data_IF_322553234359
#
_entry.id   IF_322553234359
#
_cell.length_a   1.000
_cell.length_b   1.000
_cell.length_c   1.000
_cell.angle_alpha   90.00
_cell.angle_beta   90.00
_cell.angle_gamma   90.00
#
_symmetry.space_group_name_H-M   'P 1'
#
loop_
_entity.id
_entity.type
_entity.pdbx_description
1 polymer ?
#
# COMPACT_ATOMS: atom_id res chain seq x y z
N UNK A 1 -13.59 -23.58 -5.65
CA UNK A 1 -12.87 -22.38 -5.55
C UNK A 1 -12.14 -22.21 -5.24
N UNK A 2 -10.77 -22.16 -5.21
CA UNK A 2 -10.13 -21.95 -4.13
C UNK A 2 -10.11 -20.31 -3.06
N UNK A 3 -10.30 -20.18 -2.27
CA UNK A 3 -10.52 -18.95 -1.61
C UNK A 3 -8.99 -17.74 -1.90
N UNK A 4 -9.05 -16.83 -1.93
CA UNK A 4 -8.07 -15.84 -2.17
C UNK A 4 -8.75 -13.99 -1.60
N UNK A 5 -7.48 -14.00 -0.91
CA UNK A 5 -7.74 -12.35 -0.38
C UNK A 5 -6.40 -11.46 -1.21
N UNK A 6 -7.55 -9.73 -1.59
CA UNK A 6 -6.41 -9.14 -2.01
C UNK A 6 -6.15 -8.30 -0.65
N UNK A 7 -4.78 -7.91 -0.19
CA UNK A 7 -4.35 -6.88 0.16
C UNK A 7 -4.20 -5.61 -0.42
N UNK A 8 -5.00 -4.70 -0.17
CA UNK A 8 -4.23 -3.00 -0.35
C UNK A 8 -3.86 -2.41 0.36
N UNK A 9 -2.72 -1.66 -0.21
CA UNK A 9 -2.01 -0.47 1.04
C UNK A 9 -1.64 0.42 0.13
N UNK A 10 -2.11 1.77 0.81
CA UNK A 10 -1.63 3.33 0.10
C UNK A 10 -0.57 3.88 1.21
N UNK A 11 0.40 3.90 -0.13
CA UNK A 11 1.79 4.57 0.80
C UNK A 11 2.17 5.75 0.03
N UNK A 12 2.68 6.66 0.49
CA UNK A 12 3.44 7.62 -0.52
C UNK A 12 4.07 7.25 -0.92
N UNK A 13 3.99 8.25 -2.39
CA UNK A 13 4.83 7.90 -3.43
C UNK A 13 6.71 7.50 -3.00
N UNK A 14 7.27 6.72 -3.88
CA UNK A 14 8.14 5.85 -3.47
C UNK A 14 9.06 5.10 -2.34
N UNK A 15 7.90 4.68 -1.83
CA UNK A 15 7.94 3.52 -0.21
C UNK A 15 7.11 2.76 -0.76
N UNK A 16 6.24 1.86 -2.19
CA UNK A 16 5.88 0.65 -2.56
C UNK A 16 6.98 -0.62 -2.75
N UNK A 17 8.33 -0.06 -2.93
CA UNK A 17 8.62 -1.39 -3.19
C UNK A 17 9.48 -1.80 -1.78
N UNK A 18 9.72 -0.79 -0.90
CA UNK A 18 10.17 -1.83 0.54
C UNK A 18 9.14 -2.46 1.44
N UNK A 19 7.78 -2.22 0.79
CA UNK A 19 6.68 -3.21 1.01
C UNK A 19 6.46 -4.25 0.86
N UNK A 20 6.64 -3.54 -0.88
CA UNK A 20 6.52 -5.34 -1.84
C UNK A 20 7.66 -6.53 -1.67
N UNK A 21 8.58 -5.98 -0.97
CA UNK A 21 10.23 -6.94 -0.38
C UNK A 21 9.48 -7.50 0.81
N UNK A 22 9.26 -7.12 1.88
CA UNK A 22 8.53 -7.53 2.79
C UNK A 22 7.13 -8.42 2.68
N UNK A 23 6.63 -7.80 1.86
CA UNK A 23 5.49 -8.87 1.32
C UNK A 23 6.23 -10.30 0.83
N UNK A 24 6.85 -10.16 -0.34
CA UNK A 24 7.53 -11.25 -0.39
C UNK A 24 8.51 -12.40 0.33
N UNK A 25 8.87 -11.58 1.40
CA UNK A 25 9.46 -12.41 2.56
C UNK A 25 8.77 -12.99 3.25
N UNK A 26 7.33 -12.69 3.69
CA UNK A 26 6.30 -13.62 4.38
C UNK A 26 5.74 -14.11 3.02
N UNK A 27 6.03 -14.43 2.04
CA UNK A 27 5.32 -15.63 0.95
C UNK A 27 4.65 -15.01 0.10
N UNK A 28 4.55 -13.65 -0.27
CA UNK A 28 3.73 -13.10 -1.46
C UNK A 28 4.53 -13.89 -2.54
N UNK A 29 3.73 -13.53 -3.99
CA UNK A 29 4.53 -14.00 -5.05
C UNK A 29 4.96 -12.78 -6.06
N UNK A 30 4.16 -11.92 -5.47
CA UNK A 30 4.37 -10.36 -5.84
C UNK A 30 3.57 -9.39 -6.15
N UNK A 31 3.58 -8.30 -6.22
CA UNK A 31 2.59 -7.37 -6.13
C UNK A 31 2.10 -6.36 -7.39
N UNK A 32 1.33 -5.75 -7.89
CA UNK A 32 0.91 -4.38 -8.80
C UNK A 32 1.13 -3.13 -7.82
N UNK A 33 2.01 -2.50 -8.36
CA UNK A 33 2.03 -0.84 -7.87
C UNK A 33 1.40 0.18 -9.05
N UNK A 34 -0.12 1.00 -7.98
CA UNK A 34 -0.44 2.10 -9.11
C UNK A 34 -0.04 3.46 -8.41
N UNK A 35 0.16 4.22 -9.34
CA UNK A 35 0.07 5.66 -8.94
C UNK A 35 -0.95 6.32 -8.85
N UNK A 36 -0.97 6.70 -7.40
CA UNK A 36 -1.83 7.49 -6.95
C UNK A 36 -2.20 8.68 -6.70
N UNK A 37 -2.86 9.65 -6.43
CA UNK A 37 -3.52 11.00 -5.47
C UNK A 37 -3.97 10.81 -4.46
N UNK A 38 -4.37 11.36 -3.22
CA UNK A 38 -5.20 11.28 -2.10
C UNK A 38 -4.92 12.72 -1.26
N UNK A 39 -6.01 12.51 -0.64
CA UNK A 39 -5.37 13.67 0.87
C UNK A 39 -5.89 13.05 2.26
N UNK A 40 -4.93 12.55 2.84
CA UNK A 40 -5.21 12.13 3.99
C UNK A 40 -5.65 13.43 5.08
N UNK A 41 -6.23 13.03 6.04
CA UNK A 41 -6.39 14.16 7.14
C UNK A 41 -5.42 14.92 7.79
N UNK A 42 -4.01 14.07 8.09
CA UNK A 42 -2.70 14.43 8.56
C UNK A 42 -2.31 15.49 7.20
N UNK A 43 -2.64 15.30 5.97
CA UNK A 43 -2.15 16.02 4.83
C UNK A 43 -2.71 17.50 5.06
N UNK A 44 -4.07 17.41 5.47
CA UNK A 44 -5.02 18.35 5.45
C UNK A 44 -4.66 19.30 6.18
N UNK A 45 -3.95 19.01 7.41
CA UNK A 45 -3.68 19.54 8.61
C UNK A 45 -1.86 20.41 8.03
N UNK A 46 -1.18 19.93 7.75
CA UNK A 46 0.15 20.69 6.94
C UNK A 46 0.16 21.64 5.69
N UNK A 47 -0.65 21.94 4.84
CA UNK A 47 -0.83 22.68 4.08
C UNK A 47 -1.78 24.38 4.29
N UNK A 48 -1.56 24.94 5.36
CA UNK A 48 -1.91 26.07 5.56
C UNK A 48 -3.41 26.86 3.90
N UNK A 49 -3.88 26.20 4.06
CA UNK A 49 -5.37 26.46 3.58
C UNK A 49 -5.30 26.46 1.53
N UNK A 50 -3.85 25.31 1.40
CA UNK A 50 -3.72 24.96 0.36
C UNK A 50 -3.96 23.60 -0.04
N UNK A 51 -5.13 23.18 -1.19
CA UNK A 51 -5.73 22.09 -1.24
C UNK A 51 -4.37 21.65 -2.36
N UNK A 52 -3.56 20.64 -1.46
CA UNK A 52 -2.88 19.99 -2.36
C UNK A 52 -2.80 18.22 -2.34
N UNK A 53 -3.04 17.60 -3.42
CA UNK A 53 -3.08 16.11 -3.94
C UNK A 53 -1.76 15.32 -3.59
N UNK A 54 -1.41 14.28 -2.59
CA UNK A 54 -0.07 14.02 -2.07
C UNK A 54 -0.37 13.20 -3.22
N UNK A 55 1.20 12.81 -3.87
CA UNK A 55 1.52 12.14 -4.60
C UNK A 55 1.14 10.44 -3.74
N UNK A 56 0.56 9.42 -4.63
CA UNK A 56 0.94 8.16 -3.33
C UNK A 56 1.18 6.97 -4.90
N UNK A 57 1.15 5.89 -3.81
CA UNK A 57 1.54 4.41 -4.48
C UNK A 57 -0.03 3.84 -3.64
N UNK A 58 -0.63 2.53 -4.59
CA UNK A 58 -1.92 1.96 -4.16
C UNK A 58 -0.77 0.37 -4.76
N UNK A 59 -0.78 -0.45 -3.51
CA UNK A 59 -0.15 -1.30 -3.69
C UNK A 59 -1.13 -2.40 -3.65
N UNK A 60 -1.13 -4.00 -4.67
CA UNK A 60 -2.15 -4.48 -4.87
C UNK A 60 -1.47 -5.81 -4.54
N UNK A 61 -1.78 -6.74 -3.50
CA UNK A 61 -1.28 -8.25 -3.42
C UNK A 61 -2.31 -9.37 -3.45
N UNK A 62 -2.41 -10.42 -4.31
CA UNK A 62 -3.07 -11.44 -4.77
C UNK A 62 -2.56 -12.44 -3.92
N UNK A 63 -3.37 -13.12 -2.87
CA UNK A 63 -2.79 -14.26 -2.28
C UNK A 63 -3.39 -15.38 -1.46
N UNK A 64 -3.28 -16.59 -1.52
CA UNK A 64 -3.66 -17.58 -0.40
C UNK A 64 -3.74 -17.20 0.93
N UNK A 65 -2.92 -16.82 1.19
CA UNK A 65 -1.76 -16.81 3.31
C UNK A 65 -2.75 -15.53 3.73
N UNK A 66 -3.81 -15.49 4.24
CA UNK A 66 -4.25 -14.59 4.84
C UNK A 66 -2.78 -14.07 6.17
N UNK A 67 -1.55 -14.50 6.94
CA UNK A 67 -1.05 -14.11 7.56
C UNK A 67 0.27 -13.39 6.89
N UNK A 68 0.00 -12.66 5.84
CA UNK A 68 0.97 -11.66 5.34
C UNK A 68 0.75 -10.13 5.49
N UNK A 69 -0.86 -10.30 5.89
CA UNK A 69 -0.96 -8.56 5.94
C UNK A 69 -0.16 -8.35 7.81
N UNK A 70 0.19 -9.23 8.29
CA UNK A 70 0.93 -9.30 9.79
C UNK A 70 1.97 -8.61 9.33
N UNK A 71 2.83 -8.45 8.64
CA UNK A 71 3.95 -8.32 8.30
C UNK A 71 4.30 -6.79 7.22
N UNK A 72 3.20 -6.40 7.21
CA UNK A 72 3.12 -5.30 6.18
C UNK A 72 2.77 -4.21 7.50
N UNK A 73 2.35 -4.17 8.47
CA UNK A 73 1.91 -3.36 9.57
C UNK A 73 2.91 -2.43 10.57
N UNK A 74 4.43 -3.16 10.19
CA UNK A 74 5.53 -3.05 11.13
C UNK A 74 6.29 -1.68 10.40
#
# INVERSE_FOLDING_TARGET
MEEKICIVAIVERGKADKIVDKAKDAGAKGATILYGRGTGESEIQKFLNIHIEASKEIILIVSKNQNIKKYLTQ
#
